data_IF_269138742163
#
_entry.id   IF_269138742163
#
_cell.length_a   1.000
_cell.length_b   1.000
_cell.length_c   1.000
_cell.angle_alpha   90.00
_cell.angle_beta   90.00
_cell.angle_gamma   90.00
#
_symmetry.space_group_name_H-M   'P 1'
#
loop_
_entity.id
_entity.type
_entity.pdbx_description
1 polymer ?
#
# COMPACT_ATOMS: atom_id res chain seq x y z
N UNK A 1 8.82 -24.93 12.42
CA UNK A 1 9.02 -24.69 11.39
C UNK A 1 8.67 -22.70 10.67
N UNK A 2 9.46 -22.52 10.66
CA UNK A 2 9.32 -20.78 10.77
C UNK A 2 7.92 -19.86 9.78
N UNK A 3 7.29 -19.45 10.49
CA UNK A 3 6.20 -18.92 9.81
C UNK A 3 6.92 -17.83 9.34
N UNK A 4 6.56 -18.57 7.78
CA UNK A 4 6.66 -17.45 6.33
C UNK A 4 4.62 -17.43 6.39
N UNK A 5 4.40 -16.02 5.38
CA UNK A 5 3.14 -15.61 4.65
C UNK A 5 3.55 -16.90 3.20
N UNK A 6 1.95 -16.83 2.65
CA UNK A 6 1.91 -17.51 1.81
C UNK A 6 0.92 -17.17 0.64
N UNK A 7 1.28 -16.90 -0.77
CA UNK A 7 -0.41 -16.82 -1.93
C UNK A 7 -1.10 -17.78 -1.71
N UNK A 8 -2.04 -17.32 -1.76
CA UNK A 8 -3.44 -18.29 -1.54
C UNK A 8 -3.79 -18.78 -2.99
N UNK A 9 -4.34 -19.96 -3.05
CA UNK A 9 -5.06 -19.72 -4.68
C UNK A 9 -5.79 -19.31 -5.09
N UNK A 10 -6.56 -18.58 -4.51
CA UNK A 10 -7.78 -17.87 -4.75
C UNK A 10 -7.08 -16.20 -5.17
N UNK A 11 -5.91 -15.87 -4.73
CA UNK A 11 -5.16 -14.68 -4.70
C UNK A 11 -4.48 -14.63 -6.32
N UNK A 12 -4.03 -15.85 -6.38
CA UNK A 12 -3.05 -15.79 -7.53
C UNK A 12 -3.42 -14.98 -9.03
N UNK A 13 -4.67 -15.53 -9.76
CA UNK A 13 -5.42 -14.00 -10.45
C UNK A 13 -5.24 -12.94 -10.09
N UNK A 14 -5.76 -12.10 -8.70
CA UNK A 14 -5.33 -11.30 -8.76
C UNK A 14 -3.68 -10.22 -8.50
N UNK A 15 -3.15 -11.36 -8.39
CA UNK A 15 -1.38 -11.30 -8.31
C UNK A 15 -0.77 -11.09 -9.79
N UNK A 16 -1.43 -12.04 -10.92
CA UNK A 16 -1.10 -12.14 -11.52
C UNK A 16 -1.75 -10.70 -12.97
N UNK A 17 -2.84 -10.05 -12.55
CA UNK A 17 -2.85 -8.95 -12.87
C UNK A 17 -2.50 -7.98 -12.82
N UNK A 18 -2.10 -7.87 -11.48
CA UNK A 18 -1.36 -6.43 -10.65
C UNK A 18 0.12 -6.13 -11.49
N UNK A 19 0.73 -7.63 -11.90
CA UNK A 19 2.13 -7.73 -12.13
C UNK A 19 1.96 -7.37 -13.43
N UNK A 20 0.73 -7.89 -14.31
CA UNK A 20 0.78 -7.61 -15.81
C UNK A 20 0.44 -5.97 -15.61
N UNK A 21 -0.03 -5.41 -15.03
CA UNK A 21 -0.53 -4.17 -15.42
C UNK A 21 0.80 -3.07 -14.62
N UNK A 22 1.74 -3.56 -13.72
CA UNK A 22 3.12 -2.64 -13.02
C UNK A 22 3.82 -3.34 -14.28
N UNK A 23 3.90 -4.01 -15.21
CA UNK A 23 5.05 -4.96 -16.55
C UNK A 23 5.82 -5.59 -15.44
N UNK A 24 5.59 -6.10 -14.41
CA UNK A 24 6.80 -6.77 -13.64
C UNK A 24 6.24 -8.59 -14.01
N UNK A 25 7.49 -9.13 -13.43
CA UNK A 25 6.97 -10.72 -13.54
C UNK A 25 6.13 -10.82 -12.39
N UNK A 26 5.04 -11.78 -12.72
CA UNK A 26 4.10 -11.93 -11.33
C UNK A 26 4.97 -12.77 -10.08
N UNK A 27 6.35 -13.36 -10.23
CA UNK A 27 7.19 -13.97 -9.36
C UNK A 27 7.96 -13.35 -8.48
N UNK A 28 8.56 -11.96 -9.41
CA UNK A 28 8.72 -10.97 -9.18
C UNK A 28 8.06 -10.41 -7.92
N UNK A 29 6.86 -9.93 -7.99
CA UNK A 29 5.93 -9.19 -7.18
C UNK A 29 5.74 -10.39 -6.32
N UNK A 30 5.44 -11.87 -6.08
CA UNK A 30 5.15 -12.54 -5.26
C UNK A 30 6.45 -12.40 -4.01
N UNK A 31 7.81 -12.29 -4.88
CA UNK A 31 8.86 -12.61 -3.84
C UNK A 31 8.94 -11.00 -2.77
N UNK A 32 8.52 -10.34 -3.79
CA UNK A 32 8.63 -8.48 -3.04
C UNK A 32 7.70 -9.13 -1.66
N UNK A 33 6.33 -9.35 -1.66
CA UNK A 33 5.83 -9.50 -1.47
C UNK A 33 5.57 -10.33 0.00
N UNK A 34 6.69 -11.54 0.08
CA UNK A 34 6.76 -12.86 1.09
C UNK A 34 8.01 -12.43 1.34
N UNK A 35 9.16 -12.06 0.65
CA UNK A 35 10.73 -11.87 1.68
C UNK A 35 11.02 -10.59 1.47
N UNK A 36 11.69 -10.49 2.71
CA UNK A 36 12.38 -9.33 2.55
C UNK A 36 14.11 -9.79 2.26
N UNK A 37 14.91 -8.88 1.43
CA UNK A 37 16.31 -9.03 1.05
C UNK A 37 17.31 -8.34 2.10
N UNK A 38 18.00 -8.78 3.30
CA UNK A 38 18.94 -8.09 4.00
C UNK A 38 20.30 -8.60 3.86
N UNK A 39 20.99 -7.67 4.05
CA UNK A 39 22.72 -7.89 3.68
C UNK A 39 22.88 -7.88 5.31
N UNK A 40 23.61 -9.07 5.48
CA UNK A 40 24.28 -9.52 6.86
C UNK A 40 25.77 -9.33 6.18
N UNK A 41 25.92 -8.57 7.50
CA UNK A 41 27.47 -7.50 7.39
C UNK A 41 27.86 -8.92 8.38
N UNK A 42 29.01 -9.86 7.95
CA UNK A 42 29.55 -11.17 8.84
C UNK A 42 30.92 -10.20 9.78
N UNK A 43 30.96 -10.56 10.77
CA UNK A 43 32.36 -10.48 11.34
C UNK A 43 33.62 -11.15 11.08
N UNK A 44 33.33 -11.91 9.70
CA UNK A 44 34.72 -12.63 9.33
C UNK A 44 35.05 -12.96 8.18
N UNK A 45 36.05 -12.94 7.48
CA UNK A 45 36.21 -13.14 6.30
C UNK A 45 35.58 -13.56 5.22
N UNK A 46 34.71 -13.22 4.35
CA UNK A 46 33.79 -14.06 3.79
C UNK A 46 32.36 -14.33 3.57
N UNK A 47 31.92 -12.97 4.79
CA UNK A 47 30.45 -13.37 5.31
C UNK A 47 29.65 -12.04 4.96
N UNK A 48 29.96 -11.79 3.46
CA UNK A 48 29.07 -10.38 3.59
C UNK A 48 27.96 -10.80 2.47
N UNK A 49 27.35 -11.44 2.65
CA UNK A 49 25.62 -12.39 2.27
C UNK A 49 24.34 -11.61 2.01
N UNK A 50 23.93 -11.67 0.99
CA UNK A 50 22.46 -11.81 0.71
C UNK A 50 21.82 -12.21 1.48
N UNK A 51 20.66 -12.13 2.42
CA UNK A 51 19.69 -13.17 3.02
C UNK A 51 18.23 -12.91 2.79
N UNK A 52 17.62 -13.66 2.08
CA UNK A 52 16.26 -13.61 2.31
C UNK A 52 15.50 -14.21 3.68
N UNK A 53 14.69 -13.49 3.96
CA UNK A 53 13.92 -13.42 5.38
C UNK A 53 12.25 -13.54 5.11
N UNK A 54 11.63 -14.70 5.04
CA UNK A 54 9.87 -14.66 5.60
C UNK A 54 9.46 -13.40 5.77
N UNK A 55 8.88 -13.07 5.05
CA UNK A 55 7.83 -12.25 5.90
C UNK A 55 6.33 -12.75 6.78
N UNK A 56 6.64 -11.92 7.46
CA UNK A 56 4.97 -12.80 8.66
C UNK A 56 3.90 -11.91 7.59
N UNK A 57 2.79 -12.90 8.17
CA UNK A 57 1.39 -12.26 7.19
C UNK A 57 0.64 -10.33 7.46
N UNK A 58 1.13 -9.97 8.41
CA UNK A 58 0.82 -8.71 9.13
C UNK A 58 1.87 -7.91 7.83
N UNK A 59 3.20 -8.13 7.91
CA UNK A 59 3.97 -7.47 7.23
C UNK A 59 3.92 -8.10 6.03
N UNK A 60 3.71 -8.37 4.92
CA UNK A 60 3.11 -8.92 3.94
C UNK A 60 1.46 -7.80 3.54
N UNK A 61 0.98 -8.13 4.67
CA UNK A 61 -0.17 -6.95 4.59
C UNK A 61 0.19 -5.38 4.71
N UNK A 62 0.79 -5.52 4.97
CA UNK A 62 1.57 -3.88 5.35
C UNK A 62 1.86 -3.20 4.43
N UNK A 63 3.21 -4.33 3.82
CA UNK A 63 3.61 -4.20 2.63
C UNK A 63 2.43 -3.99 1.24
N UNK A 64 1.82 -4.69 0.98
CA UNK A 64 0.85 -4.52 0.04
C UNK A 64 0.68 -3.21 -0.25
N UNK A 65 -0.49 -2.48 1.32
CA UNK A 65 -0.93 -1.49 1.53
C UNK A 65 -0.67 -0.50 1.38
N UNK A 66 1.37 -0.49 1.79
CA UNK A 66 1.73 0.95 1.66
C UNK A 66 2.12 0.85 -0.28
N UNK A 67 2.21 -0.28 -0.63
CA UNK A 67 2.41 -0.17 -2.34
C UNK A 67 1.48 0.32 -2.77
N UNK A 68 -0.06 0.18 -2.53
CA UNK A 68 -1.22 0.97 -3.06
C UNK A 68 -1.06 2.11 -2.35
N UNK A 69 -1.00 2.76 -1.95
CA UNK A 69 -0.83 4.29 -1.14
C UNK A 69 0.38 4.73 -1.89
N UNK A 70 1.42 4.32 -1.88
CA UNK A 70 2.67 4.78 -3.11
C UNK A 70 2.20 4.90 -4.66
N UNK A 71 1.29 3.77 -4.88
CA UNK A 71 1.35 4.35 -6.09
C UNK A 71 0.42 5.19 -6.24
N UNK A 72 -0.76 4.99 -5.77
CA UNK A 72 -2.08 6.39 -5.91
C UNK A 72 -1.08 7.29 -5.68
N UNK A 73 -0.70 7.96 -4.85
CA UNK A 73 -0.04 8.98 -4.30
C UNK A 73 0.89 9.54 -6.01
N UNK A 74 1.46 8.85 -6.44
CA UNK A 74 2.18 9.19 -7.26
C UNK A 74 1.14 9.55 -8.68
N UNK A 75 0.34 8.91 -9.40
CA UNK A 75 -0.88 8.88 -9.80
C UNK A 75 -1.30 10.27 -10.14
N UNK A 76 -1.51 10.51 -8.64
CA UNK A 76 -2.44 11.68 -8.39
C UNK A 76 -0.99 12.77 -8.43
N UNK A 77 0.00 13.24 -8.06
CA UNK A 77 0.87 13.90 -8.32
C UNK A 77 0.80 14.16 -9.81
N UNK A 78 0.98 13.42 -10.62
CA UNK A 78 1.25 13.01 -11.89
C UNK A 78 -0.20 13.49 -12.62
N UNK A 79 -1.18 13.18 -12.41
CA UNK A 79 -2.23 13.79 -12.92
C UNK A 79 -2.05 15.47 -12.52
N UNK A 80 -2.11 16.12 -11.53
CA UNK A 80 -1.93 17.39 -11.63
C UNK A 80 -0.90 18.09 -11.74
N UNK A 81 0.30 17.57 -11.82
CA UNK A 81 1.67 18.10 -12.67
C UNK A 81 0.80 18.05 -14.13
N UNK A 82 0.15 17.00 -14.79
CA UNK A 82 -0.32 17.55 -16.32
C UNK A 82 -0.92 18.06 -16.52
N UNK A 83 -2.12 18.21 -15.17
CA UNK A 83 -3.04 19.56 -15.23
C UNK A 83 -2.44 20.87 -15.42
N UNK A 84 -1.27 21.20 -14.54
CA UNK A 84 -0.82 21.94 -14.00
C UNK A 84 0.07 22.60 -15.89
N UNK A 85 0.75 21.42 -16.37
CA UNK A 85 1.27 21.87 -17.69
C UNK A 85 0.79 22.15 -19.01
N UNK A 86 -0.52 21.84 -18.88
CA UNK A 86 -1.97 21.89 -19.85
C UNK A 86 -2.11 23.28 -19.79
N UNK A 87 -2.04 24.02 -18.63
CA UNK A 87 -2.80 25.48 -18.47
C UNK A 87 -1.68 26.28 -18.33
N UNK A 88 -1.14 27.23 -19.10
CA UNK A 88 0.03 28.00 -19.79
C UNK A 88 -0.18 29.09 -19.09
N UNK A 89 0.38 29.33 -17.56
CA UNK A 89 0.33 30.23 -17.01
C UNK A 89 2.01 31.18 -17.20
N UNK A 90 1.56 32.04 -17.47
CA UNK A 90 2.78 33.66 -17.66
C UNK A 90 3.16 33.79 -16.46
N UNK A 91 4.50 34.44 -16.27
CA UNK A 91 5.03 34.90 -14.78
C UNK A 91 4.41 36.02 -14.55
N UNK A 92 3.24 35.81 -13.29
CA UNK A 92 2.27 37.01 -12.81
C UNK A 92 2.83 37.42 -12.05
N UNK A 93 2.49 38.67 -11.42
CA UNK A 93 3.03 38.93 -10.04
C UNK A 93 1.90 38.54 -9.05
N UNK A 94 0.97 38.26 -9.43
CA UNK A 94 -0.48 38.31 -8.55
C UNK A 94 -1.72 36.96 -9.34
N UNK A 95 -1.91 36.53 -8.07
CA UNK A 95 -3.07 35.40 -8.68
C UNK A 95 -4.18 35.75 -7.16
N UNK A 96 -5.40 35.20 -7.47
CA UNK A 96 -6.67 34.76 -7.07
C UNK A 96 -6.92 33.03 -7.02
N UNK A 97 -6.47 32.81 -5.69
CA UNK A 97 -7.09 31.37 -5.48
C UNK A 97 -8.02 30.81 -4.62
N UNK A 98 -8.75 29.68 -5.00
CA UNK A 98 -10.10 29.51 -4.53
C UNK A 98 -9.53 28.22 -3.53
N UNK A 99 -9.86 27.74 -2.49
CA UNK A 99 -9.47 26.94 -1.33
C UNK A 99 -11.01 26.07 -1.23
N UNK A 100 -11.05 24.76 -1.59
CA UNK A 100 -12.00 24.04 -1.32
C UNK A 100 -11.56 22.16 -0.78
N UNK A 101 -11.83 22.39 0.38
CA UNK A 101 -11.35 21.59 1.07
C UNK A 101 -12.48 20.64 2.34
N UNK A 102 -12.47 19.13 2.39
CA UNK A 102 -13.69 18.93 3.37
C UNK A 102 -14.21 19.21 4.60
N UNK A 103 -14.91 19.57 5.05
CA UNK A 103 -15.06 20.17 6.27
C UNK A 103 -14.84 19.17 7.65
N UNK A 104 -15.53 19.68 8.59
CA UNK A 104 -15.41 18.49 9.94
C UNK A 104 -16.29 16.95 9.51
N UNK A 105 -15.55 15.90 9.89
CA UNK A 105 -15.73 14.83 9.35
C UNK A 105 -16.16 13.99 11.10
N UNK A 106 -17.16 14.17 11.50
CA UNK A 106 -17.84 13.00 12.12
C UNK A 106 -17.82 11.71 12.81
N UNK A 107 -16.87 11.32 13.09
CA UNK A 107 -16.78 9.97 13.74
C UNK A 107 -17.55 9.51 14.23
N UNK A 108 -19.16 9.02 14.00
CA UNK A 108 -20.26 8.99 14.86
C UNK A 108 -19.89 7.27 14.98
N UNK A 109 -19.88 7.76 16.49
CA UNK A 109 -19.24 6.04 17.70
C UNK A 109 -20.83 5.10 17.36
N UNK A 110 -21.44 4.09 17.14
CA UNK A 110 -22.65 3.69 17.14
C UNK A 110 -22.04 1.87 18.32
N UNK A 111 -21.77 2.93 19.30
CA UNK A 111 -22.67 2.13 20.31
C UNK A 111 -23.69 1.20 20.58
N UNK A 112 -23.71 0.25 19.53
CA UNK A 112 -24.90 -1.05 19.50
C UNK A 112 -24.89 -0.87 20.86
N UNK A 113 -26.54 -0.90 21.33
CA UNK A 113 -27.04 -0.97 22.28
C UNK A 113 -28.41 -1.95 22.13
N UNK A 114 -27.29 -3.14 22.71
CA UNK A 114 -28.04 -4.87 22.72
C UNK A 114 -28.94 -4.54 23.59
N UNK A 115 -30.55 -4.47 22.65
CA UNK A 115 -31.70 -4.80 23.62
C UNK A 115 -31.64 -6.03 24.63
N UNK A 116 -31.83 -6.58 25.61
CA UNK A 116 -32.19 -7.82 26.05
C UNK A 116 -33.30 -8.28 25.87
N UNK A 117 -33.84 -9.33 25.24
CA UNK A 117 -35.31 -10.37 25.27
C UNK A 117 -35.73 -10.03 26.39
N UNK A 118 -36.79 -9.33 27.12
CA UNK A 118 -37.71 -9.69 28.17
C UNK A 118 -38.31 -11.12 27.98
N UNK A 119 -38.57 -12.03 28.90
CA UNK A 119 -39.12 -13.50 28.79
C UNK A 119 -40.69 -13.08 28.73
N UNK A 120 -41.13 -14.43 28.14
CA UNK A 120 -42.20 -14.46 28.20
C UNK A 120 -43.41 -15.09 29.33
N UNK A 121 -43.92 -14.59 30.08
CA UNK A 121 -45.04 -15.47 31.02
C UNK A 121 -45.55 -16.26 29.94
#
# INVERSE_FOLDING_TARGET
MQGGCQITQQSRRALSDAASLFGIEPEVLANAMLFRETRTRGTGAGADGKLQIALRREEASAARDALAKAIYSRLFDFIVSCVNQAIPMSKNERYIGVLDIAGFGESVNIKKRTAKPHSLH
#
